data_IF_835524696680
#
_entry.id   IF_835524696680
#
_cell.length_a   1.000
_cell.length_b   1.000
_cell.length_c   1.000
_cell.angle_alpha   90.00
_cell.angle_beta   90.00
_cell.angle_gamma   90.00
#
_symmetry.space_group_name_H-M   'P 1'
#
loop_
_entity.id
_entity.type
_entity.pdbx_description
1 polymer ?
#
# COMPACT_ATOMS: atom_id res chain seq x y z
N UNK A 1 2.76 -35.53 35.81
CA UNK A 1 3.69 -34.75 34.75
C UNK A 1 2.80 -33.60 34.27
N UNK A 2 2.77 -31.93 34.70
CA UNK A 2 2.08 -31.14 33.79
C UNK A 2 2.97 -31.23 32.82
N UNK A 3 2.50 -30.97 31.33
CA UNK A 3 4.05 -29.61 30.61
C UNK A 3 3.68 -28.60 30.65
N UNK A 4 4.24 -27.80 30.57
CA UNK A 4 4.45 -26.47 30.53
C UNK A 4 4.23 -26.08 28.77
N UNK A 5 2.94 -25.61 28.37
CA UNK A 5 3.39 -24.87 26.88
C UNK A 5 3.96 -23.59 27.35
N UNK A 6 5.00 -23.90 26.27
CA UNK A 6 6.10 -22.95 26.13
C UNK A 6 5.45 -21.73 24.95
N UNK A 7 4.71 -20.32 25.75
CA UNK A 7 4.42 -19.71 24.80
C UNK A 7 5.75 -19.20 23.99
N UNK A 8 6.19 -19.41 23.01
CA UNK A 8 7.45 -18.83 21.78
C UNK A 8 6.89 -16.99 21.64
N UNK A 9 7.18 -16.17 22.50
CA UNK A 9 7.27 -14.56 22.12
C UNK A 9 7.37 -14.24 21.00
N UNK A 10 6.49 -13.77 20.70
CA UNK A 10 7.36 -12.94 19.29
C UNK A 10 7.96 -12.28 19.10
N UNK A 11 9.02 -13.06 18.89
CA UNK A 11 10.79 -12.45 18.80
C UNK A 11 10.81 -11.67 17.74
N UNK A 12 12.34 -10.98 18.66
CA UNK A 12 12.49 -9.88 17.76
C UNK A 12 12.55 -9.51 16.49
N UNK A 13 11.96 -10.50 15.66
CA UNK A 13 12.42 -10.86 13.99
C UNK A 13 11.39 -9.79 13.62
N UNK A 14 11.89 -8.87 12.42
CA UNK A 14 11.29 -7.97 11.34
C UNK A 14 10.45 -8.52 10.68
N UNK A 15 9.00 -7.89 10.62
CA UNK A 15 7.82 -8.25 10.14
C UNK A 15 7.72 -8.40 8.40
N UNK A 16 7.04 -9.47 7.68
CA UNK A 16 6.95 -9.14 6.57
C UNK A 16 6.08 -7.80 6.43
N UNK A 17 6.17 -7.25 4.80
CA UNK A 17 4.93 -6.17 4.85
C UNK A 17 4.53 -6.46 3.19
N UNK A 18 3.08 -6.56 3.17
CA UNK A 18 2.33 -6.31 1.25
C UNK A 18 1.54 -5.40 1.66
N UNK A 19 1.74 -4.68 0.47
CA UNK A 19 0.72 -3.47 0.22
C UNK A 19 -0.30 -3.84 -0.97
N UNK A 20 -1.30 -4.26 -0.55
CA UNK A 20 -2.65 -4.63 -1.85
C UNK A 20 -2.84 -2.96 -2.08
N UNK A 21 -3.11 -2.49 -2.92
CA UNK A 21 -3.66 -1.36 -3.86
C UNK A 21 -4.65 -2.16 -4.74
N UNK A 22 -5.36 -1.28 -5.03
CA UNK A 22 -6.51 -1.51 -6.16
C UNK A 22 -6.76 -0.16 -6.76
N UNK A 23 -7.13 -0.07 -8.29
CA UNK A 23 -7.45 0.91 -8.90
C UNK A 23 -8.88 1.22 -9.04
N UNK A 24 -8.84 2.32 -8.74
CA UNK A 24 -10.33 3.13 -8.71
C UNK A 24 -11.38 2.42 -8.21
N UNK A 25 -10.78 1.76 -7.14
CA UNK A 25 -12.09 0.67 -6.35
C UNK A 25 -12.31 1.74 -5.06
N UNK A 26 -13.65 1.79 -4.80
CA UNK A 26 -14.25 2.68 -4.47
C UNK A 26 -14.67 2.30 -2.96
N UNK A 27 -14.95 3.52 -1.80
CA UNK A 27 -14.83 2.79 -0.32
C UNK A 27 -16.27 2.48 -0.64
N UNK A 28 -17.45 2.91 -1.37
CA UNK A 28 -18.53 2.58 -1.03
C UNK A 28 -18.95 1.10 -1.80
N UNK A 29 -17.57 0.60 -2.66
CA UNK A 29 -18.08 -0.73 -2.91
C UNK A 29 -17.22 -1.87 -2.14
N UNK A 30 -16.42 -1.37 -1.19
CA UNK A 30 -15.98 -2.34 0.06
C UNK A 30 -17.13 -2.57 1.02
N UNK A 31 -17.72 -3.33 1.16
CA UNK A 31 -18.57 -3.85 2.56
C UNK A 31 -18.00 -3.98 3.55
N UNK A 32 -17.30 -3.39 4.46
CA UNK A 32 -16.63 -3.26 5.33
C UNK A 32 -17.16 -1.90 5.80
N UNK A 33 -17.21 -0.96 4.83
CA UNK A 33 -17.92 0.40 4.85
C UNK A 33 -19.06 0.79 5.24
N UNK A 34 -19.98 -0.75 5.17
CA UNK A 34 -21.35 -0.47 5.40
C UNK A 34 -22.13 0.17 4.10
N UNK A 35 -21.97 0.36 3.05
CA UNK A 35 -22.42 1.38 2.05
C UNK A 35 -23.35 0.32 1.10
N UNK A 36 -24.30 0.35 0.57
CA UNK A 36 -25.96 -0.15 0.07
C UNK A 36 -24.96 -1.10 -0.76
N UNK A 37 -23.95 -0.51 -2.00
CA UNK A 37 -23.30 -0.83 -2.89
C UNK A 37 -22.74 -1.95 -2.56
N UNK A 38 -21.81 -2.01 -1.90
CA UNK A 38 -21.13 -3.06 -1.09
C UNK A 38 -21.84 -4.09 -0.59
N UNK A 39 -23.08 -3.91 -0.14
CA UNK A 39 -24.35 -5.03 0.24
C UNK A 39 -24.62 -6.05 -1.03
N UNK A 40 -24.28 -5.23 -2.10
CA UNK A 40 -25.10 -6.03 -3.05
C UNK A 40 -23.58 -7.33 -3.56
N UNK A 41 -22.63 -6.77 -3.72
CA UNK A 41 -20.92 -7.25 -3.88
C UNK A 41 -20.30 -7.48 -2.67
N UNK A 42 -20.85 -7.63 -1.48
CA UNK A 42 -19.61 -8.29 -0.63
C UNK A 42 -18.01 -8.81 -0.73
N UNK A 43 -16.89 -7.83 -0.24
CA UNK A 43 -16.14 -7.88 -0.28
C UNK A 43 -15.18 -8.80 0.84
N UNK A 44 -15.60 -10.19 0.99
CA UNK A 44 -15.37 -10.95 2.17
C UNK A 44 -14.05 -10.84 3.12
N UNK A 45 -12.94 -11.28 1.39
CA UNK A 45 -11.13 -11.28 2.11
C UNK A 45 -10.86 -9.92 2.43
N UNK A 46 -11.87 -8.65 1.89
CA UNK A 46 -11.23 -7.36 2.46
C UNK A 46 -11.21 -7.26 3.94
N UNK A 47 -12.81 -7.30 3.85
CA UNK A 47 -13.53 -7.38 5.40
C UNK A 47 -12.79 -7.84 6.82
N UNK A 48 -12.00 -9.34 5.98
CA UNK A 48 -11.52 -9.99 6.89
C UNK A 48 -10.24 -9.63 7.34
N UNK A 49 -9.54 -8.86 6.64
CA UNK A 49 -8.08 -7.83 6.67
C UNK A 49 -8.59 -6.71 7.77
N UNK A 50 -9.87 -6.09 7.50
CA UNK A 50 -10.39 -5.01 8.30
C UNK A 50 -10.86 -5.65 9.67
N UNK A 51 -11.71 -6.56 10.05
CA UNK A 51 -11.59 -7.46 11.01
C UNK A 51 -10.87 -7.71 12.34
N UNK A 52 -9.69 -8.18 11.27
CA UNK A 52 -8.48 -8.74 12.06
C UNK A 52 -7.56 -7.65 12.29
N UNK A 53 -7.74 -6.07 11.90
CA UNK A 53 -6.61 -5.58 11.83
C UNK A 53 -7.46 -3.90 12.38
N UNK A 54 -7.18 -2.93 11.40
CA UNK A 54 -7.45 -1.54 11.77
C UNK A 54 -8.42 -1.38 9.72
N UNK A 55 -9.24 -0.26 10.69
CA UNK A 55 -10.00 0.48 9.11
C UNK A 55 -9.87 2.02 9.69
N UNK A 56 -9.60 2.47 8.69
CA UNK A 56 -9.72 4.11 8.79
C UNK A 56 -10.68 4.29 8.25
N UNK A 57 -11.57 5.30 8.49
CA UNK A 57 -13.04 5.79 8.34
C UNK A 57 -12.68 7.40 7.06
N UNK A 58 -11.41 7.61 7.60
CA UNK A 58 -10.94 9.31 6.78
C UNK A 58 -9.51 8.97 6.25
N UNK A 59 -9.52 8.76 5.14
CA UNK A 59 -8.16 8.03 4.61
C UNK A 59 -8.29 8.74 2.99
N UNK A 60 -7.54 9.66 2.63
CA UNK A 60 -7.41 10.54 1.44
C UNK A 60 -6.15 10.31 1.00
N UNK A 61 -6.44 10.30 -0.62
CA UNK A 61 -5.47 10.45 -1.44
C UNK A 61 -4.81 11.91 -1.45
N UNK A 62 -3.45 11.98 -1.98
CA UNK A 62 -2.41 13.40 -1.93
C UNK A 62 -2.87 14.07 -3.57
N UNK A 63 -3.74 12.96 -4.41
CA UNK A 63 -4.04 13.40 -5.40
C UNK A 63 -5.10 12.30 -6.17
N UNK A 64 -6.01 13.30 -6.56
CA UNK A 64 -7.45 11.89 -6.61
C UNK A 64 -6.42 11.39 -8.52
N UNK A 65 -5.51 11.28 -9.50
CA UNK A 65 -5.15 10.52 -10.27
C UNK A 65 -4.66 9.66 -10.05
N UNK A 66 -4.30 8.26 -10.72
CA UNK A 66 -3.30 7.22 -10.31
C UNK A 66 -2.04 6.88 -10.45
N UNK A 67 -1.43 7.96 -11.52
CA UNK A 67 0.36 8.53 -11.44
C UNK A 67 0.45 9.01 -10.36
N UNK A 68 -0.07 10.35 -9.97
CA UNK A 68 0.23 11.04 -9.06
C UNK A 68 0.45 10.25 -7.48
N UNK A 69 -1.27 10.20 -7.18
CA UNK A 69 -1.24 8.83 -5.81
C UNK A 69 -0.19 8.44 -5.79
N UNK A 70 0.34 7.22 -6.88
CA UNK A 70 1.30 6.22 -6.91
C UNK A 70 2.54 7.03 -6.27
N UNK A 71 3.37 8.15 -7.18
CA UNK A 71 4.25 8.77 -7.01
C UNK A 71 4.32 9.18 -5.07
N UNK A 72 2.28 9.36 -4.59
CA UNK A 72 2.72 10.18 -3.46
C UNK A 72 2.91 9.07 -2.14
N UNK A 73 1.80 7.99 -2.64
CA UNK A 73 2.30 6.46 -2.03
C UNK A 73 4.00 6.28 -1.66
N UNK A 74 4.77 6.40 -2.91
CA UNK A 74 5.98 5.58 -2.65
C UNK A 74 7.35 6.95 -2.11
N UNK A 75 6.92 7.66 -2.02
CA UNK A 75 7.48 8.96 -1.84
C UNK A 75 7.36 9.65 -0.19
N UNK A 76 6.06 9.46 0.01
CA UNK A 76 5.78 10.08 0.97
C UNK A 76 5.46 11.39 1.40
N UNK A 77 5.72 12.22 0.03
CA UNK A 77 5.50 13.52 -0.13
C UNK A 77 3.82 13.81 -1.25
N UNK A 78 3.53 15.28 -1.39
CA UNK A 78 2.51 15.70 -1.84
C UNK A 78 3.19 15.48 -3.73
N UNK A 79 2.39 15.57 -4.45
CA UNK A 79 2.15 15.65 -5.61
C UNK A 79 3.70 17.09 -5.80
N UNK A 80 3.16 18.15 -5.65
CA UNK A 80 4.27 19.23 -6.05
C UNK A 80 5.98 19.21 -5.32
N UNK A 81 5.67 18.38 -4.64
CA UNK A 81 7.29 17.71 -3.75
C UNK A 81 7.71 16.66 -4.36
N UNK A 82 7.28 15.52 -4.98
CA UNK A 82 8.02 14.66 -5.64
C UNK A 82 7.49 14.68 -7.32
N UNK A 83 7.10 15.35 -7.61
CA UNK A 83 7.32 15.89 -9.14
C UNK A 83 6.45 15.79 -10.22
N UNK A 84 5.83 14.20 -9.67
CA UNK A 84 4.61 13.94 -10.64
C UNK A 84 3.07 14.16 -10.84
N UNK A 85 2.76 15.77 -10.94
CA UNK A 85 1.27 16.00 -10.83
C UNK A 85 0.43 15.49 -11.53
N UNK A 86 0.60 15.55 -13.08
CA UNK A 86 -0.25 14.60 -13.78
C UNK A 86 0.04 13.28 -14.45
N UNK A 87 -1.30 12.56 -14.99
CA UNK A 87 -1.09 11.22 -16.19
C UNK A 87 -0.08 11.99 -17.56
N UNK A 88 0.42 11.86 -18.05
CA UNK A 88 1.05 12.27 -19.32
C UNK A 88 2.65 12.75 -18.92
N UNK A 89 2.47 12.74 -17.31
CA UNK A 89 4.21 13.12 -17.58
C UNK A 89 5.20 12.44 -17.16
N UNK A 90 6.46 12.89 -18.15
CA UNK A 90 7.31 11.97 -19.06
C UNK A 90 7.99 10.97 -18.14
N UNK A 91 7.86 11.13 -16.73
CA UNK A 91 8.52 10.15 -16.04
C UNK A 91 8.46 10.47 -14.58
N UNK A 92 8.66 9.26 -13.57
CA UNK A 92 8.95 9.69 -12.09
C UNK A 92 10.45 9.57 -11.97
N UNK A 93 11.10 10.91 -10.86
CA UNK A 93 12.27 10.98 -11.04
C UNK A 93 12.91 9.15 -9.96
N UNK A 94 13.00 8.51 -10.50
CA UNK A 94 13.72 7.04 -9.56
C UNK A 94 14.85 7.61 -9.03
N UNK A 95 15.59 8.78 -9.48
CA UNK A 95 16.61 8.70 -8.05
C UNK A 95 16.44 9.26 -6.94
N UNK A 96 15.01 9.83 -6.41
CA UNK A 96 14.52 10.10 -5.54
C UNK A 96 14.33 9.33 -4.33
N UNK A 97 14.67 9.86 -2.77
CA UNK A 97 14.35 8.62 -1.93
C UNK A 97 12.69 7.61 -2.08
N UNK A 98 12.24 6.71 -1.80
CA UNK A 98 11.25 5.83 -1.71
C UNK A 98 11.16 4.88 -0.47
N UNK A 99 9.97 4.53 -0.56
CA UNK A 99 10.06 3.73 0.66
C UNK A 99 10.65 2.02 0.76
N UNK A 100 10.12 1.77 -0.37
CA UNK A 100 11.10 0.47 -1.07
C UNK A 100 12.22 0.67 -0.89
N UNK A 101 13.00 1.55 -1.61
CA UNK A 101 14.62 1.63 -1.18
C UNK A 101 14.76 1.87 0.19
N UNK A 102 14.18 2.59 0.69
CA UNK A 102 14.54 2.77 2.39
C UNK A 102 14.06 1.22 3.60
N UNK A 103 13.16 0.53 2.95
CA UNK A 103 13.38 -0.93 2.99
C UNK A 103 14.46 -1.54 2.35
N UNK A 104 14.91 -1.55 1.68
CA UNK A 104 16.15 -2.30 0.71
C UNK A 104 17.17 -1.98 1.57
N UNK A 105 17.83 -0.52 1.92
CA UNK A 105 18.71 -0.20 2.78
C UNK A 105 18.69 -0.28 4.07
N UNK A 106 17.54 -1.20 4.49
CA UNK A 106 17.48 -1.54 5.95
C UNK A 106 16.92 -2.92 5.69
N UNK A 107 17.71 -3.78 4.89
CA UNK A 107 17.63 -5.10 4.50
C UNK A 107 16.35 -6.42 4.76
N UNK A 108 15.56 -5.40 3.83
CA UNK A 108 14.13 -6.21 3.14
C UNK A 108 14.46 -6.34 1.99
N UNK A 109 14.21 -7.67 0.89
CA UNK A 109 14.02 -7.82 0.18
C UNK A 109 12.27 -7.30 -0.13
N UNK A 110 12.30 -6.44 -1.79
CA UNK A 110 11.55 -5.66 -2.12
C UNK A 110 11.26 -5.73 -3.71
N UNK A 111 9.63 -6.15 -3.64
CA UNK A 111 9.01 -6.46 -4.85
C UNK A 111 7.84 -5.29 -5.42
N UNK A 112 7.58 -5.80 -6.75
CA UNK A 112 6.37 -4.87 -7.18
C UNK A 112 6.36 -5.56 -8.43
N UNK A 113 4.70 -5.93 -8.32
CA UNK A 113 4.14 -6.67 -9.28
C UNK A 113 2.91 -6.00 -9.54
N UNK A 114 2.45 -6.10 -10.53
CA UNK A 114 1.32 -5.55 -11.22
C UNK A 114 1.91 -4.03 -11.50
N UNK A 115 0.35 -3.13 -11.56
CA UNK A 115 0.44 -1.65 -12.31
C UNK A 115 0.99 -0.47 -11.23
N UNK A 116 2.08 -0.17 -12.32
CA UNK A 116 3.42 0.70 -12.25
C UNK A 116 2.66 2.18 -12.47
N UNK A 117 2.55 2.32 -13.65
CA UNK A 117 1.47 4.00 -13.66
C UNK A 117 2.41 4.97 -13.53
N UNK A 118 3.92 4.79 -13.84
CA UNK A 118 5.08 5.60 -13.50
C UNK A 118 5.98 6.06 -14.45
N UNK A 119 6.08 5.38 -15.43
CA UNK A 119 5.98 5.78 -16.81
C UNK A 119 7.89 5.24 -16.75
N UNK A 120 8.62 5.68 -16.15
CA UNK A 120 10.13 4.91 -15.85
C UNK A 120 10.55 3.68 -15.47
N UNK A 121 11.17 3.29 -15.43
CA UNK A 121 11.90 2.24 -14.75
C UNK A 121 11.87 2.05 -13.28
N UNK A 122 10.89 0.86 -12.67
CA UNK A 122 10.79 0.64 -11.03
C UNK A 122 12.67 0.74 -11.02
N UNK A 123 12.57 1.41 -9.75
CA UNK A 123 13.81 1.81 -8.84
C UNK A 123 13.67 1.41 -7.29
N UNK A 124 14.34 0.65 -7.05
CA UNK A 124 13.94 -0.03 -5.10
C UNK A 124 13.40 -1.04 -5.43
N UNK A 125 13.49 -1.63 -5.62
CA UNK A 125 13.20 -3.29 -6.36
C UNK A 125 13.97 -4.08 -6.89
N UNK A 126 14.12 -5.67 -6.20
CA UNK A 126 14.71 -6.07 -6.57
C UNK A 126 14.60 -6.93 -7.74
#
# INVERSE_FOLDING_TARGET
MQGQEQKQGIGNRRPNIIFIMSDDHARQAMSIYGHPIGKIAPTPHIDRIGHEGAVFQNNYCCNSISGPSRAAILTGKHSHKNGFMRNGNKGFDGSQQTLPKILQANGYETAIIGKWHLVSKPTGFD
#
